data_IF_245414929334
#
_entry.id   IF_245414929334
#
_cell.length_a   1.000
_cell.length_b   1.000
_cell.length_c   1.000
_cell.angle_alpha   90.00
_cell.angle_beta   90.00
_cell.angle_gamma   90.00
#
_symmetry.space_group_name_H-M   'P 1'
#
loop_
_entity.id
_entity.type
_entity.pdbx_description
1 polymer ?
#
# COMPACT_ATOMS: atom_id res chain seq x y z
N UNK A 1 17.65 -34.68 -8.03
CA UNK A 1 16.39 -33.85 -7.47
C UNK A 1 16.65 -32.48 -8.00
N UNK A 2 17.52 -31.47 -8.19
CA UNK A 2 17.56 -29.83 -8.71
C UNK A 2 17.17 -30.09 -10.09
N UNK A 3 17.86 -30.73 -10.90
CA UNK A 3 17.53 -30.81 -12.15
C UNK A 3 15.91 -31.02 -12.34
N UNK A 4 15.24 -32.07 -11.44
CA UNK A 4 13.93 -32.19 -11.69
C UNK A 4 13.46 -30.94 -11.55
N UNK A 5 13.91 -30.17 -10.16
CA UNK A 5 13.01 -29.27 -9.54
C UNK A 5 13.29 -27.51 -11.00
N UNK A 6 14.93 -27.53 -11.06
CA UNK A 6 14.95 -26.56 -12.44
C UNK A 6 13.84 -26.59 -13.62
N UNK A 7 14.08 -27.81 -14.30
CA UNK A 7 13.14 -28.62 -14.71
C UNK A 7 11.31 -28.06 -14.74
N UNK A 8 11.09 -28.03 -13.45
CA UNK A 8 9.66 -27.77 -12.77
C UNK A 8 9.62 -26.37 -13.04
N UNK A 9 10.58 -25.59 -12.55
CA UNK A 9 10.52 -23.83 -12.95
C UNK A 9 10.61 -23.32 -14.10
N UNK A 10 10.97 -24.39 -15.24
CA UNK A 10 11.04 -24.26 -16.31
C UNK A 10 9.99 -24.40 -16.97
N UNK A 11 9.48 -25.57 -17.00
CA UNK A 11 8.22 -26.28 -17.71
C UNK A 11 6.45 -26.07 -16.99
N UNK A 12 6.19 -24.77 -17.75
CA UNK A 12 4.64 -24.91 -17.97
C UNK A 12 4.69 -24.71 -19.83
N UNK A 13 5.15 -25.86 -19.97
CA UNK A 13 3.78 -26.62 -20.85
C UNK A 13 4.00 -28.27 -21.47
N UNK A 14 3.10 -29.00 -21.59
CA UNK A 14 3.69 -30.46 -21.81
C UNK A 14 3.74 -31.26 -22.67
N UNK A 15 4.18 -32.41 -22.10
CA UNK A 15 4.23 -33.95 -23.17
C UNK A 15 4.86 -34.96 -22.41
N UNK A 16 3.73 -36.12 -22.62
CA UNK A 16 4.64 -37.54 -22.48
C UNK A 16 5.68 -38.49 -22.90
N UNK A 17 5.58 -39.48 -21.95
CA UNK A 17 7.34 -40.42 -21.89
C UNK A 17 6.57 -41.77 -22.95
N UNK A 18 7.88 -42.43 -23.26
CA UNK A 18 7.97 -43.54 -23.57
C UNK A 18 9.29 -43.90 -23.23
N UNK A 19 9.52 -45.43 -22.74
CA UNK A 19 10.71 -46.72 -23.17
C UNK A 19 11.62 -46.43 -23.62
N UNK A 20 12.36 -47.46 -23.39
CA UNK A 20 12.24 -48.76 -22.27
C UNK A 20 13.76 -49.73 -21.83
N UNK A 21 14.05 -50.32 -20.86
CA UNK A 21 14.31 -51.67 -20.96
C UNK A 21 16.07 -52.03 -21.44
N UNK A 22 16.98 -53.27 -21.13
CA UNK A 22 17.23 -53.84 -19.87
C UNK A 22 18.93 -53.78 -20.76
N UNK A 23 19.06 -54.64 -19.52
CA UNK A 23 20.16 -56.13 -19.59
C UNK A 23 20.97 -55.85 -18.06
N UNK A 24 21.30 -57.03 -17.13
CA UNK A 24 22.20 -56.32 -16.11
C UNK A 24 22.77 -57.67 -16.94
N UNK A 25 24.04 -58.68 -15.98
CA UNK A 25 24.50 -58.93 -14.86
C UNK A 25 25.96 -59.49 -15.08
N UNK A 26 27.33 -58.24 -14.79
CA UNK A 26 28.23 -58.57 -14.36
C UNK A 26 29.46 -56.93 -13.78
N UNK A 27 27.42 -56.35 -13.35
CA UNK A 27 27.90 -55.23 -13.28
C UNK A 27 26.49 -54.53 -11.93
N UNK A 28 27.64 -55.56 -10.73
CA UNK A 28 26.86 -55.55 -9.91
C UNK A 28 27.55 -54.68 -8.29
N UNK A 29 29.05 -54.94 -8.71
CA UNK A 29 29.48 -54.72 -7.27
C UNK A 29 30.77 -52.80 -8.33
N UNK A 30 30.59 -53.07 -9.43
CA UNK A 30 30.98 -51.52 -9.92
C UNK A 30 29.97 -50.21 -10.83
N UNK A 31 28.95 -51.05 -10.74
CA UNK A 31 27.40 -50.44 -10.75
C UNK A 31 27.18 -49.67 -9.49
N UNK A 32 26.88 -50.29 -8.29
CA UNK A 32 27.03 -50.13 -6.38
C UNK A 32 27.49 -48.97 -6.32
N UNK A 33 29.41 -49.13 -6.54
CA UNK A 33 30.23 -48.05 -6.33
C UNK A 33 30.74 -46.72 -8.01
N UNK A 34 29.74 -46.87 -8.65
CA UNK A 34 29.24 -45.87 -9.78
C UNK A 34 28.53 -45.02 -9.40
N UNK A 35 27.05 -46.05 -8.65
CA UNK A 35 25.79 -44.87 -8.70
C UNK A 35 26.19 -44.26 -7.08
N UNK A 36 26.71 -45.24 -6.20
CA UNK A 36 27.37 -43.99 -5.09
C UNK A 36 28.38 -43.39 -4.92
N UNK A 37 29.28 -43.42 -6.05
CA UNK A 37 29.89 -42.11 -6.48
C UNK A 37 29.20 -41.41 -7.59
N UNK A 38 28.08 -41.17 -8.06
CA UNK A 38 27.52 -40.60 -8.88
C UNK A 38 26.24 -39.97 -8.20
N UNK A 39 25.84 -40.18 -6.59
CA UNK A 39 25.11 -40.22 -5.95
C UNK A 39 26.26 -38.92 -5.17
N UNK A 40 27.38 -39.32 -4.46
CA UNK A 40 27.97 -38.68 -4.00
C UNK A 40 28.26 -37.24 -4.70
N UNK A 41 28.49 -37.29 -6.21
CA UNK A 41 28.98 -36.04 -7.12
C UNK A 41 27.07 -35.35 -6.62
N UNK A 42 26.59 -35.91 -7.28
CA UNK A 42 25.15 -35.17 -6.57
C UNK A 42 24.93 -34.49 -5.88
N UNK A 43 25.41 -35.12 -4.57
CA UNK A 43 25.13 -34.37 -2.89
C UNK A 43 26.45 -33.62 -2.90
N UNK A 44 27.68 -33.48 -3.97
CA UNK A 44 28.51 -32.63 -3.55
C UNK A 44 28.31 -31.14 -4.46
N UNK A 45 27.77 -31.44 -5.29
CA UNK A 45 27.03 -30.74 -6.40
C UNK A 45 25.98 -29.59 -5.41
N UNK A 46 25.31 -30.46 -5.12
CA UNK A 46 23.91 -29.74 -4.22
C UNK A 46 24.30 -28.98 -3.07
N UNK A 47 25.01 -29.38 -2.23
CA UNK A 47 25.56 -28.45 -1.41
C UNK A 47 26.40 -27.71 -1.17
N UNK A 48 27.40 -27.77 -2.88
CA UNK A 48 27.70 -26.39 -3.12
C UNK A 48 27.19 -25.01 -3.56
N UNK A 49 25.96 -26.04 -4.14
CA UNK A 49 25.00 -24.69 -4.88
C UNK A 49 24.17 -24.11 -3.63
N UNK A 50 23.90 -24.74 -2.77
CA UNK A 50 23.34 -24.42 -1.19
C UNK A 50 24.21 -23.59 -0.88
N UNK A 51 25.54 -23.90 -0.62
CA UNK A 51 26.42 -23.12 0.22
C UNK A 51 26.34 -21.71 -0.38
N UNK A 52 26.62 -22.06 -2.30
CA UNK A 52 26.15 -20.00 -2.77
C UNK A 52 24.89 -19.50 -2.59
N UNK A 53 23.96 -20.16 -2.27
CA UNK A 53 22.64 -20.00 -1.82
C UNK A 53 22.51 -19.20 -0.23
N UNK A 54 23.57 -19.72 0.53
CA UNK A 54 22.99 -19.24 1.50
C UNK A 54 24.16 -18.09 1.91
N UNK A 55 25.25 -17.94 0.59
CA UNK A 55 25.29 -16.30 0.64
C UNK A 55 24.35 -15.24 0.09
N UNK A 56 23.47 -15.84 -0.25
CA UNK A 56 22.38 -14.63 -0.86
C UNK A 56 21.36 -14.58 0.34
N UNK A 57 21.08 -14.79 1.07
CA UNK A 57 20.26 -15.30 2.74
C UNK A 57 21.16 -14.46 3.70
N UNK A 58 22.51 -14.39 3.78
CA UNK A 58 23.18 -14.16 5.39
C UNK A 58 23.91 -12.54 4.89
N UNK A 59 22.86 -11.78 4.41
CA UNK A 59 23.30 -10.27 4.05
C UNK A 59 22.91 -9.65 2.92
N UNK A 60 22.92 -9.40 2.06
CA UNK A 60 23.08 -9.24 0.56
C UNK A 60 21.00 -8.41 0.29
N UNK A 61 20.51 -8.94 1.26
CA UNK A 61 18.77 -8.39 0.71
C UNK A 61 18.76 -7.26 1.01
N UNK A 62 18.76 -6.31 0.13
CA UNK A 62 18.70 -5.04 0.31
C UNK A 62 17.47 -4.98 0.69
N UNK A 63 17.00 -3.67 2.16
CA UNK A 63 15.22 -3.76 2.52
C UNK A 63 15.01 -2.98 1.49
N UNK A 64 13.90 -3.48 1.21
CA UNK A 64 12.48 -3.24 0.15
C UNK A 64 12.25 -1.74 0.99
N UNK A 65 12.05 -0.46 0.22
CA UNK A 65 11.60 0.73 0.36
C UNK A 65 10.02 0.25 0.77
N UNK A 66 9.23 0.61 1.92
CA UNK A 66 8.05 0.87 2.23
C UNK A 66 7.53 1.42 1.06
N UNK A 67 6.44 0.39 0.21
CA UNK A 67 5.28 1.65 -0.53
C UNK A 67 4.87 2.51 0.37
N UNK A 68 4.44 2.26 1.44
CA UNK A 68 3.41 2.56 2.40
C UNK A 68 3.89 4.00 2.49
N UNK A 69 5.23 3.82 2.87
CA UNK A 69 6.00 5.07 3.57
C UNK A 69 6.05 6.00 2.35
N UNK A 70 6.37 5.11 0.94
CA UNK A 70 6.60 6.07 -0.40
C UNK A 70 5.01 6.93 -0.94
N UNK A 71 4.25 6.05 -0.28
CA UNK A 71 3.10 6.97 -0.51
C UNK A 71 2.50 7.89 0.20
N UNK A 72 2.83 7.87 1.62
CA UNK A 72 2.57 8.61 2.63
C UNK A 72 3.96 10.00 2.07
N UNK A 73 4.76 9.89 1.51
CA UNK A 73 5.12 10.96 1.49
C UNK A 73 5.43 11.52 0.39
N UNK A 74 4.66 11.12 -1.15
CA UNK A 74 3.94 11.75 -1.92
C UNK A 74 2.53 12.51 -1.73
N UNK A 75 1.87 11.85 -0.76
CA UNK A 75 0.75 13.19 -0.18
C UNK A 75 1.15 13.85 1.18
N UNK A 76 2.58 14.22 1.51
CA UNK A 76 2.85 15.00 2.45
C UNK A 76 3.59 15.70 1.55
N UNK A 77 3.82 15.41 0.23
CA UNK A 77 4.23 16.55 -1.07
C UNK A 77 3.13 17.19 -1.39
N UNK A 78 2.39 16.76 -1.59
CA UNK A 78 1.22 17.46 -2.44
C UNK A 78 0.32 18.39 -0.96
N UNK A 79 0.44 18.54 0.10
CA UNK A 79 0.23 19.09 1.29
C UNK A 79 0.66 20.18 1.70
N UNK A 80 2.12 19.82 0.81
CA UNK A 80 3.10 21.06 0.81
C UNK A 80 3.11 22.27 -0.27
N UNK A 81 2.10 21.80 -1.22
CA UNK A 81 1.45 22.59 -2.52
C UNK A 81 1.08 24.15 -1.69
N UNK A 82 1.73 25.55 -1.88
CA UNK A 82 0.59 26.39 -1.43
C UNK A 82 -0.42 27.05 -1.77
N UNK A 83 -0.85 26.53 -2.43
CA UNK A 83 -2.10 27.31 -3.43
C UNK A 83 -3.00 26.29 -2.33
N UNK A 84 -2.49 24.43 -2.16
CA UNK A 84 -3.87 23.68 -1.67
C UNK A 84 -3.53 23.55 0.16
N UNK A 85 -2.07 24.04 0.28
CA UNK A 85 -1.94 24.31 1.66
C UNK A 85 -2.95 25.86 2.00
N UNK A 86 -3.22 26.72 1.44
CA UNK A 86 -3.98 27.98 1.82
C UNK A 86 -5.67 27.19 2.09
N UNK A 87 -6.07 26.71 1.48
CA UNK A 87 -7.54 26.48 1.04
C UNK A 87 -7.23 25.18 2.46
N UNK A 88 -6.58 24.45 2.45
CA UNK A 88 -6.55 22.95 3.93
C UNK A 88 -6.43 24.24 4.78
N UNK A 89 -5.60 25.08 4.98
CA UNK A 89 -5.18 26.21 6.07
C UNK A 89 -6.93 26.45 6.44
N UNK A 90 -7.50 27.12 5.32
CA UNK A 90 -8.88 27.70 5.79
C UNK A 90 -9.78 26.89 6.27
N UNK A 91 -9.90 25.33 5.81
CA UNK A 91 -10.54 24.72 6.50
C UNK A 91 -10.24 24.44 7.99
N UNK A 92 -9.23 23.99 8.13
CA UNK A 92 -8.94 24.08 9.81
C UNK A 92 -9.10 25.10 10.38
N UNK A 93 -9.21 26.51 9.99
CA UNK A 93 -9.42 27.26 10.58
C UNK A 93 -11.41 27.04 10.98
N UNK A 94 -11.97 27.05 9.75
CA UNK A 94 -13.48 26.51 10.04
C UNK A 94 -13.88 25.44 11.45
N UNK A 95 -13.21 24.46 10.67
CA UNK A 95 -13.17 23.51 12.16
C UNK A 95 -13.21 24.02 13.64
N UNK A 96 -11.19 24.26 13.87
CA UNK A 96 -11.36 24.68 14.56
C UNK A 96 -12.10 25.68 15.36
N UNK A 97 -12.35 26.61 14.98
CA UNK A 97 -13.65 27.67 15.23
C UNK A 97 -14.78 27.38 15.55
N UNK A 98 -15.77 25.81 14.98
CA UNK A 98 -16.53 25.69 15.00
C UNK A 98 -16.25 25.00 16.91
N UNK A 99 -15.04 23.98 17.07
CA UNK A 99 -14.94 23.28 18.12
C UNK A 99 -14.70 24.01 19.35
N UNK A 100 -14.27 25.54 19.21
CA UNK A 100 -14.19 26.10 20.16
C UNK A 100 -15.48 26.89 20.75
N UNK A 101 -16.60 26.96 19.78
CA UNK A 101 -18.30 27.23 20.02
C UNK A 101 -19.00 26.45 20.37
N UNK A 102 -19.33 26.58 21.39
CA UNK A 102 -20.66 25.24 22.01
C UNK A 102 -21.59 25.46 21.95
N UNK A 103 -22.12 26.64 21.37
CA UNK A 103 -23.35 27.23 20.48
C UNK A 103 -22.99 26.47 19.10
N UNK A 104 -22.14 26.82 18.43
CA UNK A 104 -22.14 26.05 17.33
C UNK A 104 -21.74 24.50 16.67
N UNK A 105 -21.29 24.47 17.70
CA UNK A 105 -20.93 22.90 17.92
C UNK A 105 -22.08 22.34 18.67
N UNK A 106 -22.97 23.16 19.20
CA UNK A 106 -24.38 22.44 19.55
C UNK A 106 -25.53 22.25 18.59
N UNK A 107 -25.53 23.84 18.17
CA UNK A 107 -26.19 23.28 16.46
C UNK A 107 -26.00 22.73 15.49
N UNK A 108 -25.14 22.61 15.32
CA UNK A 108 -24.35 21.18 14.22
C UNK A 108 -24.45 20.24 14.69
N UNK A 109 -24.50 20.37 15.71
CA UNK A 109 -24.90 18.17 16.41
C UNK A 109 -26.57 18.12 16.39
N UNK A 110 -27.28 19.08 16.56
CA UNK A 110 -28.74 18.75 16.52
C UNK A 110 -29.27 18.54 15.10
N UNK A 111 -28.33 19.42 14.13
CA UNK A 111 -28.95 19.75 12.98
C UNK A 111 -28.07 18.09 12.10
N UNK A 112 -27.47 17.72 12.19
CA UNK A 112 -26.68 16.87 12.01
C UNK A 112 -26.45 15.03 12.42
N UNK A 113 -26.54 15.50 13.72
CA UNK A 113 -26.34 14.44 14.67
C UNK A 113 -24.16 14.45 14.47
N UNK A 114 -23.80 14.97 13.99
CA UNK A 114 -22.54 14.53 13.55
C UNK A 114 -21.70 15.62 14.09
N UNK A 115 -19.97 15.60 14.08
CA UNK A 115 -19.49 16.80 15.18
C UNK A 115 -18.42 16.74 13.87
N UNK A 116 -17.39 17.86 13.98
CA UNK A 116 -16.60 18.39 13.15
C UNK A 116 -15.10 17.52 13.62
N UNK A 117 -14.03 16.62 12.82
CA UNK A 117 -13.24 16.34 13.16
C UNK A 117 -11.98 17.51 12.95
N UNK A 118 -11.10 17.30 13.90
CA UNK A 118 -9.80 18.05 13.86
C UNK A 118 -8.93 17.10 12.83
N UNK A 119 -7.90 18.10 12.09
CA UNK A 119 -6.68 17.68 11.49
C UNK A 119 -5.96 17.70 12.64
N UNK A 120 -4.88 16.37 12.59
CA UNK A 120 -3.96 16.36 13.41
C UNK A 120 -2.94 15.95 12.61
N UNK A 121 -1.37 16.86 12.22
CA UNK A 121 -0.56 16.92 11.59
C UNK A 121 0.36 15.62 11.78
N UNK A 122 0.07 15.21 13.13
CA UNK A 122 1.21 13.74 13.37
C UNK A 122 0.33 12.20 12.25
N UNK A 123 -0.96 12.24 12.12
CA UNK A 123 -1.99 11.17 11.86
C UNK A 123 -1.88 11.25 10.31
N UNK A 124 -1.02 10.11 9.72
CA UNK A 124 -1.49 10.47 7.95
C UNK A 124 -2.27 10.86 7.34
N UNK A 125 -3.54 10.16 7.71
CA UNK A 125 -5.16 10.48 7.14
C UNK A 125 -5.88 11.65 7.80
N UNK A 126 -5.43 12.20 8.63
CA UNK A 126 -6.80 13.17 9.64
C UNK A 126 -6.63 14.58 8.66
N UNK A 127 -5.82 14.81 7.59
CA UNK A 127 -6.00 15.79 7.04
C UNK A 127 -7.72 15.11 5.52
N UNK A 128 -7.73 14.28 5.36
CA UNK A 128 -8.76 13.76 4.59
C UNK A 128 -9.85 13.22 5.45
N UNK A 129 -9.87 12.77 6.92
CA UNK A 129 -10.82 12.64 7.36
C UNK A 129 -11.54 13.93 7.86
N UNK A 130 -10.81 15.03 8.10
CA UNK A 130 -11.39 16.38 8.58
C UNK A 130 -12.37 16.93 7.30
N UNK A 131 -11.54 17.06 6.09
CA UNK A 131 -11.94 17.67 4.40
C UNK A 131 -12.88 17.18 4.56
N UNK A 132 -13.27 15.49 4.63
CA UNK A 132 -14.50 14.95 4.44
C UNK A 132 -15.73 15.16 5.35
N UNK A 133 -15.48 14.89 6.29
CA UNK A 133 -16.69 15.51 7.50
C UNK A 133 -16.76 16.81 7.34
N UNK A 134 -16.06 17.81 6.87
CA UNK A 134 -16.02 19.27 6.72
C UNK A 134 -17.29 19.27 5.15
N UNK A 135 -17.22 18.64 4.19
CA UNK A 135 -17.68 18.56 2.82
C UNK A 135 -19.27 18.14 3.09
N UNK A 136 -19.44 16.94 4.02
CA UNK A 136 -20.54 15.82 4.46
C UNK A 136 -21.50 16.96 5.47
N UNK A 137 -21.22 17.77 6.10
CA UNK A 137 -21.89 18.97 6.79
C UNK A 137 -21.53 20.23 6.22
N UNK A 138 -21.41 20.65 4.96
CA UNK A 138 -21.05 21.50 4.09
C UNK A 138 -22.38 23.09 4.71
N UNK A 139 -23.56 22.09 4.17
CA UNK A 139 -25.04 23.03 3.76
C UNK A 139 -25.10 23.57 5.83
N UNK A 140 -25.00 22.64 6.36
CA UNK A 140 -25.33 23.08 8.11
C UNK A 140 -24.24 24.23 8.48
N UNK A 141 -22.60 24.10 8.57
CA UNK A 141 -21.44 24.61 8.60
C UNK A 141 -22.04 26.22 7.86
N UNK A 142 -22.21 26.04 6.60
CA UNK A 142 -22.51 27.87 6.01
C UNK A 142 -23.70 28.26 6.66
N UNK A 143 -24.75 27.47 7.18
CA UNK A 143 -25.71 28.36 7.68
C UNK A 143 -25.45 29.02 9.14
N UNK A 144 -24.99 28.15 9.69
CA UNK A 144 -24.55 28.22 11.27
C UNK A 144 -22.98 29.59 11.39
N UNK A 145 -22.49 29.15 10.56
CA UNK A 145 -21.41 30.55 9.97
C UNK A 145 -21.78 31.58 9.75
N UNK A 146 -23.08 31.59 8.86
CA UNK A 146 -23.42 33.55 8.93
C UNK A 146 -24.02 33.67 9.92
N UNK A 147 -24.89 33.05 10.82
CA UNK A 147 -25.17 33.25 12.20
C UNK A 147 -24.73 33.47 13.49
N UNK A 148 -23.43 32.75 13.59
CA UNK A 148 -22.63 32.84 14.93
C UNK A 148 -21.26 32.99 14.60
N UNK A 149 -20.98 33.29 13.38
CA UNK A 149 -19.41 32.86 13.66
C UNK A 149 -18.83 33.84 12.57
N UNK A 150 -18.49 35.32 12.93
CA UNK A 150 -17.66 36.27 12.15
C UNK A 150 -16.55 36.19 11.39
N UNK A 151 -16.25 34.66 10.87
CA UNK A 151 -14.98 34.44 10.05
C UNK A 151 -15.64 34.03 8.14
N UNK A 152 -14.44 34.25 7.03
CA UNK A 152 -15.24 34.07 6.03
C UNK A 152 -15.77 33.04 5.57
N UNK A 153 -16.57 32.15 5.06
CA UNK A 153 -16.66 30.94 4.16
C UNK A 153 -15.91 30.63 2.73
N UNK A 154 -15.75 29.68 2.92
CA UNK A 154 -14.78 28.83 1.67
C UNK A 154 -15.82 29.45 0.64
N UNK A 155 -15.22 29.76 -1.00
CA UNK A 155 -16.01 30.24 -1.81
C UNK A 155 -16.13 28.85 -2.28
N UNK A 156 -17.18 29.00 -3.67
CA UNK A 156 -17.52 27.92 -4.40
C UNK A 156 -16.33 26.95 -5.25
N UNK A 157 -15.76 27.60 -5.43
CA UNK A 157 -14.63 27.28 -6.19
C UNK A 157 -13.12 26.22 -5.59
N UNK A 158 -13.02 27.38 -4.16
CA UNK A 158 -12.41 26.92 -2.98
C UNK A 158 -12.98 25.41 -2.65
N UNK A 159 -14.42 25.38 -1.82
CA UNK A 159 -15.43 24.01 -1.86
C UNK A 159 -15.04 23.13 -3.11
N UNK A 160 -14.96 23.30 -4.25
CA UNK A 160 -14.83 22.31 -5.52
C UNK A 160 -13.28 21.92 -5.44
N UNK A 161 -12.14 22.28 -4.57
CA UNK A 161 -10.69 22.05 -4.59
C UNK A 161 -11.01 21.71 -3.24
N UNK A 162 -11.80 21.40 -2.49
CA UNK A 162 -11.61 20.58 -1.23
C UNK A 162 -11.90 19.00 -1.17
N UNK A 163 -13.26 19.00 -2.51
CA UNK A 163 -13.66 17.62 -2.66
C UNK A 163 -12.99 17.12 -3.85
N UNK A 164 -11.85 17.75 -4.55
CA UNK A 164 -10.98 17.13 -5.24
C UNK A 164 -9.67 16.76 -4.57
N UNK A 165 -9.37 17.33 -3.64
CA UNK A 165 -8.80 16.93 -2.28
C UNK A 165 -9.10 15.44 -1.66
N UNK A 166 -10.12 15.59 -1.65
CA UNK A 166 -10.65 14.10 -0.48
C UNK A 166 -10.75 13.27 -1.51
N UNK A 167 -11.14 13.69 -2.95
CA UNK A 167 -10.99 12.15 -3.72
C UNK A 167 -9.67 11.48 -4.05
N UNK A 168 -8.59 12.41 -4.41
CA UNK A 168 -7.10 12.13 -4.32
C UNK A 168 -6.55 11.40 -2.62
N UNK A 169 -7.15 11.77 -1.93
CA UNK A 169 -6.70 11.61 -0.79
C UNK A 169 -7.29 10.17 -0.04
N UNK A 170 -9.00 9.90 -0.82
CA UNK A 170 -9.18 8.41 -0.47
C UNK A 170 -8.26 7.56 -1.17
N UNK A 171 -8.56 7.55 -2.33
CA UNK A 171 -7.66 6.35 -3.43
C UNK A 171 -6.40 6.11 -2.70
N UNK A 172 -5.19 7.53 -2.26
CA UNK A 172 -4.11 6.95 -1.38
C UNK A 172 -4.86 6.13 0.02
N UNK A 173 -5.59 6.43 0.75
CA UNK A 173 -5.63 5.94 1.61
C UNK A 173 -6.62 4.69 1.99
N UNK A 174 -7.72 3.95 0.53
CA UNK A 174 -7.32 2.69 0.50
C UNK A 174 -6.36 1.85 -0.51
N UNK A 175 -5.57 2.25 -0.96
CA UNK A 175 -4.08 1.71 -1.25
C UNK A 175 -3.33 1.20 0.05
N UNK A 176 -3.37 2.54 1.11
CA UNK A 176 -2.70 2.09 1.99
C UNK A 176 -3.12 1.04 2.92
N UNK A 177 -4.38 1.18 3.27
CA UNK A 177 -5.60 0.41 4.29
C UNK A 177 -5.14 -0.94 3.48
N UNK A 178 -5.33 -1.57 2.07
CA UNK A 178 -5.01 -2.65 1.54
C UNK A 178 -3.43 -3.06 1.98
N UNK A 179 -2.39 -2.13 1.33
CA UNK A 179 -1.15 -2.40 1.37
C UNK A 179 -0.30 -2.89 3.20
N UNK A 180 -1.25 -2.51 4.20
CA UNK A 180 -1.55 -2.38 5.74
C UNK A 180 -1.65 -3.94 6.31
N UNK A 181 -2.33 -4.63 5.10
CA UNK A 181 -2.68 -5.75 5.52
C UNK A 181 -1.69 -6.74 6.25
N UNK A 182 -1.63 -6.95 7.73
CA UNK A 182 -0.79 -7.98 8.10
C UNK A 182 -1.36 -9.28 7.93
N UNK A 183 -2.43 -9.61 7.22
CA UNK A 183 -2.90 -11.16 7.17
C UNK A 183 -2.86 -12.14 6.02
N UNK A 184 -2.31 -11.01 5.11
CA UNK A 184 -2.34 -11.17 3.66
C UNK A 184 -0.99 -10.67 3.11
N UNK A 185 -0.20 -11.74 2.22
CA UNK A 185 0.70 -10.96 0.94
C UNK A 185 0.32 -9.96 0.01
N UNK A 186 1.35 -9.04 0.52
CA UNK A 186 0.89 -7.36 0.38
C UNK A 186 1.85 -6.94 -0.67
N UNK A 187 2.83 -7.83 -0.99
CA UNK A 187 4.14 -7.13 -1.99
C UNK A 187 3.64 -7.82 -3.64
N UNK A 188 3.10 -8.45 -3.68
CA UNK A 188 2.40 -8.79 -4.87
C UNK A 188 1.41 -8.15 -6.15
N UNK A 189 0.30 -7.43 -5.29
CA UNK A 189 -0.29 -6.29 -5.49
C UNK A 189 0.08 -5.02 -5.97
N UNK A 190 1.01 -4.57 -5.20
CA UNK A 190 2.13 -3.33 -5.11
C UNK A 190 2.03 -2.76 -6.51
N UNK A 191 2.47 -3.63 -7.19
CA UNK A 191 2.46 -2.91 -8.83
C UNK A 191 1.05 -2.76 -9.00
N UNK A 192 0.13 -3.53 -8.81
CA UNK A 192 -1.26 -3.09 -9.96
C UNK A 192 -1.85 -1.84 -8.84
N UNK A 193 -1.43 -1.50 -7.39
CA UNK A 193 -2.01 -0.41 -6.44
C UNK A 193 -1.58 0.73 -7.34
N UNK A 194 0.23 0.83 -7.39
CA UNK A 194 0.83 1.68 -7.76
C UNK A 194 0.27 2.18 -9.28
N UNK A 195 0.13 1.47 -10.57
CA UNK A 195 -0.30 1.73 -11.69
C UNK A 195 -1.57 2.71 -11.42
N UNK A 196 -1.98 1.36 -10.99
CA UNK A 196 -3.82 2.36 -10.72
C UNK A 196 -3.79 3.82 -10.32
N UNK A 197 -3.10 4.20 -8.98
CA UNK A 197 -2.98 5.43 -8.91
C UNK A 197 -2.29 6.41 -9.97
N UNK A 198 -1.34 5.99 -10.48
CA UNK A 198 -0.73 6.51 -11.81
C UNK A 198 -1.78 7.33 -12.25
N UNK A 199 -2.43 6.10 -12.97
CA UNK A 199 -3.46 6.75 -13.87
C UNK A 199 -4.71 7.30 -13.49
N UNK A 200 -4.74 7.64 -12.11
CA UNK A 200 -6.35 8.28 -11.72
C UNK A 200 -5.44 9.63 -11.50
N UNK A 201 -4.32 10.27 -11.72
CA UNK A 201 -3.44 11.26 -11.53
C UNK A 201 -3.06 11.82 -12.91
N UNK A 202 -2.84 10.70 -14.01
CA UNK A 202 -3.17 11.33 -15.59
C UNK A 202 -4.66 12.09 -16.01
#
# INVERSE_FOLDING_TARGET
MVAAFKALVQSNSPVNPDESEEEEAQLSVVSAQIEDANTQQEVNEYMRFESECETEFDGRIKRHSCTIHRLQTAVRAFEKDEKLKSIINWARIIVRTFRMSHVATGELLKATGLTLIADVSTRWNSTLLSLRRLDEVREPVKEIMARHLKIPGLTPGEWLIIKFIIRLLEKCNTVTDKLSADKEATIHPVHFYMNGLVRHLE
#
